data_IF_210569058869
#
_entry.id   IF_210569058869
#
_cell.length_a   1.000
_cell.length_b   1.000
_cell.length_c   1.000
_cell.angle_alpha   90.00
_cell.angle_beta   90.00
_cell.angle_gamma   90.00
#
_symmetry.space_group_name_H-M   'P 1'
#
loop_
_entity.id
_entity.type
_entity.pdbx_description
1 polymer ?
#
# COMPACT_ATOMS: atom_id res chain seq x y z
N UNK A 1 6.72 1.57 -3.13
CA UNK A 1 6.07 0.95 -4.47
C UNK A 1 4.55 1.12 -4.26
N UNK A 2 4.18 1.50 -4.94
CA UNK A 2 2.13 1.86 -4.66
C UNK A 2 1.82 1.35 -6.16
N UNK A 3 0.61 0.55 -6.30
CA UNK A 3 -0.26 0.13 -7.02
C UNK A 3 -1.52 0.26 -6.81
N UNK A 4 -2.18 0.01 -8.29
CA UNK A 4 -3.77 0.32 -7.80
C UNK A 4 -4.22 -1.23 -8.41
N UNK A 5 -4.82 -1.92 -6.91
CA UNK A 5 -5.04 -2.96 -6.93
C UNK A 5 -6.27 -3.58 -7.82
N UNK A 6 -7.32 -3.08 -7.34
CA UNK A 6 -9.31 -3.46 -7.69
C UNK A 6 -9.49 -1.82 -7.42
N UNK A 7 -11.11 -1.92 -7.79
CA UNK A 7 -12.23 -1.23 -7.52
C UNK A 7 -13.26 -1.89 -7.02
N UNK A 8 -13.88 -1.39 -6.04
CA UNK A 8 -14.56 -1.99 -4.85
C UNK A 8 -15.08 -1.20 -4.61
N UNK A 9 -17.06 -2.02 -4.80
CA UNK A 9 -18.06 -1.03 -4.43
C UNK A 9 -17.90 0.67 -4.61
N UNK A 10 -17.68 0.86 -5.85
CA UNK A 10 -17.01 2.13 -6.65
C UNK A 10 -15.88 2.83 -5.99
N UNK A 11 -15.03 2.69 -4.91
CA UNK A 11 -13.63 2.57 -4.64
C UNK A 11 -12.30 1.99 -5.13
N UNK A 12 -11.14 3.07 -5.23
CA UNK A 12 -10.27 2.50 -5.80
C UNK A 12 -9.29 1.90 -4.00
N UNK A 13 -9.11 0.58 -4.55
CA UNK A 13 -8.48 0.13 -3.52
C UNK A 13 -7.06 -0.05 -3.55
N UNK A 14 -5.77 0.44 -2.88
CA UNK A 14 -4.50 0.74 -3.97
C UNK A 14 -3.72 -0.40 -2.40
N UNK A 15 -2.79 -1.02 -2.94
CA UNK A 15 -1.20 -1.66 -2.58
C UNK A 15 -0.46 -1.23 -2.52
N UNK A 16 0.38 -0.74 -1.40
CA UNK A 16 1.71 -0.26 -1.06
C UNK A 16 2.42 -1.53 -0.36
N UNK A 17 3.76 -1.42 -1.04
CA UNK A 17 4.81 -1.93 -0.25
C UNK A 17 5.83 -1.15 0.83
N UNK A 18 5.99 -1.41 1.96
CA UNK A 18 6.98 -0.50 2.50
C UNK A 18 7.58 -0.65 3.69
N UNK A 19 8.62 -0.54 4.26
CA UNK A 19 9.97 -1.00 5.14
C UNK A 19 9.58 -0.11 6.21
N UNK A 20 9.29 -1.05 7.48
CA UNK A 20 8.85 -0.34 8.74
C UNK A 20 10.65 -0.41 9.79
N UNK A 21 10.40 0.84 10.20
CA UNK A 21 11.94 0.63 11.44
C UNK A 21 13.44 -0.30 10.28
N UNK A 22 13.03 -0.33 9.22
CA UNK A 22 14.88 -0.65 8.61
C UNK A 22 14.46 -2.26 8.15
N UNK A 23 13.58 -2.75 8.87
CA UNK A 23 13.69 -4.55 8.75
C UNK A 23 12.02 -5.06 8.56
N UNK A 24 10.70 -4.15 8.98
CA UNK A 24 9.92 -5.26 8.67
C UNK A 24 9.17 -4.40 7.36
N UNK A 25 9.08 -5.31 6.16
CA UNK A 25 8.36 -5.24 4.98
C UNK A 25 6.55 -5.51 5.06
N UNK A 26 5.79 -4.48 4.83
CA UNK A 26 5.11 -4.67 4.54
C UNK A 26 3.92 -4.63 3.71
N UNK A 27 3.27 -5.27 3.26
CA UNK A 27 1.80 -4.92 2.38
C UNK A 27 0.92 -3.89 2.92
N UNK A 28 0.33 -2.92 2.26
CA UNK A 28 -0.71 -1.99 3.23
C UNK A 28 -1.70 -1.94 2.12
N UNK A 29 -2.84 -2.41 1.93
CA UNK A 29 -4.22 -2.21 1.67
C UNK A 29 -4.63 -1.15 2.38
N UNK A 30 -5.19 -0.01 0.91
CA UNK A 30 -5.98 1.39 1.66
C UNK A 30 -7.04 1.57 0.68
N UNK A 31 -7.22 2.56 0.66
CA UNK A 31 -8.28 3.50 -0.26
C UNK A 31 -7.38 5.14 0.26
N UNK A 32 -7.63 6.10 -1.16
CA UNK A 32 -7.51 7.30 -0.76
C UNK A 32 -8.90 8.27 -1.29
N UNK A 33 -9.62 9.31 0.01
CA UNK A 33 -10.41 9.95 -0.63
C UNK A 33 -9.91 11.42 0.27
N UNK A 34 -10.73 12.48 -0.13
CA UNK A 34 -11.00 13.52 0.46
C UNK A 34 -12.00 13.67 1.35
N UNK A 35 -11.90 14.21 2.48
CA UNK A 35 -13.23 14.67 3.43
C UNK A 35 -13.92 15.79 2.96
N UNK A 36 -14.65 16.15 3.69
CA UNK A 36 -15.62 17.38 4.05
C UNK A 36 -14.68 18.55 3.84
N UNK A 37 -13.68 18.57 4.36
CA UNK A 37 -13.33 19.95 4.66
C UNK A 37 -11.81 19.43 3.48
N UNK A 38 -12.08 18.72 2.56
CA UNK A 38 -10.69 18.43 1.44
C UNK A 38 -9.87 17.90 1.78
N UNK A 39 -9.62 17.90 2.86
CA UNK A 39 -7.98 16.98 3.77
C UNK A 39 -8.11 15.27 2.91
N UNK A 40 -7.20 14.87 2.53
CA UNK A 40 -7.04 14.06 2.25
C UNK A 40 -7.03 12.72 3.20
N UNK A 41 -7.47 11.76 2.92
CA UNK A 41 -7.88 10.49 4.06
C UNK A 41 -7.50 9.45 3.59
N UNK A 42 -6.50 8.84 4.02
CA UNK A 42 -6.02 7.42 3.51
C UNK A 42 -6.39 6.47 4.61
N UNK A 43 -7.58 5.36 4.05
CA UNK A 43 -8.07 4.29 5.49
C UNK A 43 -7.07 2.99 4.92
N UNK A 44 -6.67 2.54 6.43
CA UNK A 44 -6.07 1.64 5.64
C UNK A 44 -6.89 0.44 6.03
N UNK A 45 -7.25 -0.62 5.00
CA UNK A 45 -7.87 -1.58 5.49
C UNK A 45 -6.94 -3.06 5.59
N UNK A 46 -6.22 -3.17 5.48
CA UNK A 46 -5.17 -4.48 5.52
C UNK A 46 -3.42 -3.89 5.96
N UNK A 47 -2.88 -4.52 6.92
CA UNK A 47 -1.19 -4.41 6.72
C UNK A 47 -1.09 -5.84 7.12
N UNK A 48 0.02 -5.97 6.36
CA UNK A 48 0.46 -7.67 6.59
C UNK A 48 1.54 -7.58 6.13
N UNK A 49 2.68 -8.66 7.01
CA UNK A 49 4.02 -8.94 6.14
C UNK A 49 4.01 -8.72 4.87
N UNK A 50 4.95 -8.48 4.16
CA UNK A 50 5.00 -8.67 2.67
C UNK A 50 5.02 -10.13 2.63
N UNK A 51 4.81 -11.33 1.47
CA UNK A 51 5.43 -12.28 1.43
C UNK A 51 6.52 -12.22 0.61
N UNK A 52 7.31 -13.62 0.12
CA UNK A 52 8.75 -13.66 -0.44
C UNK A 52 8.23 -12.98 -1.47
N UNK A 53 7.17 -12.77 -2.74
CA UNK A 53 7.50 -12.66 -4.19
C UNK A 53 6.96 -11.00 -3.78
N UNK A 54 6.49 -10.20 -2.84
CA UNK A 54 6.55 -9.12 -2.89
C UNK A 54 7.25 -8.31 -2.28
N UNK A 55 8.35 -9.02 -1.38
CA UNK A 55 9.58 -8.69 -0.89
C UNK A 55 10.77 -9.17 -2.01
N UNK A 56 10.87 -9.74 -3.03
CA UNK A 56 11.61 -9.76 -4.47
C UNK A 56 11.31 -8.58 -4.89
N UNK A 57 9.84 -8.13 -5.39
CA UNK A 57 9.86 -7.21 -6.28
C UNK A 57 10.19 -5.99 -5.14
N UNK A 58 10.38 -5.66 -4.58
CA UNK A 58 10.40 -4.27 -3.24
C UNK A 58 12.15 -4.61 -3.53
N UNK A 59 12.57 -5.07 -3.17
CA UNK A 59 14.42 -5.18 -3.30
C UNK A 59 15.33 -4.99 -4.68
N UNK A 60 14.09 -5.51 -5.60
CA UNK A 60 14.31 -5.38 -7.39
C UNK A 60 14.07 -3.82 -7.52
N UNK A 61 13.41 -3.20 -7.32
CA UNK A 61 12.24 -1.82 -7.70
C UNK A 61 13.78 -0.65 -6.45
N UNK A 62 13.48 -1.09 -5.43
CA UNK A 62 14.66 -0.40 -4.62
C UNK A 62 16.12 -0.63 -4.79
N UNK A 63 16.37 -1.29 -5.33
CA UNK A 63 17.98 -1.45 -6.32
C UNK A 63 17.90 -0.99 -7.82
N UNK A 64 17.39 -0.09 -7.86
CA UNK A 64 17.56 1.32 -8.53
C UNK A 64 17.34 2.98 -8.16
#
# INVERSE_FOLDING_TARGET
MVKQDRIENGEYRWQTLGLVDGFLLLLVAHTVHDDKDGIEVIRIISARRANSKERKRYEEESSL
#
